data_IF_629683502416
#
_entry.id   IF_629683502416
#
_cell.length_a   1.000
_cell.length_b   1.000
_cell.length_c   1.000
_cell.angle_alpha   90.00
_cell.angle_beta   90.00
_cell.angle_gamma   90.00
#
_symmetry.space_group_name_H-M   'P 1'
#
loop_
_entity.id
_entity.type
_entity.pdbx_description
1 polymer ?
#
# COMPACT_ATOMS: atom_id res chain seq x y z
N UNK A 1 -1.00 10.67 -8.36
CA UNK A 1 -2.30 10.20 -8.03
C UNK A 1 -2.97 10.32 -7.02
N UNK A 2 -3.72 9.97 -6.75
CA UNK A 2 -4.23 10.34 -5.17
C UNK A 2 -3.72 9.42 -4.52
N UNK A 3 -3.73 9.45 -3.16
CA UNK A 3 -3.53 7.86 -2.26
C UNK A 3 -4.96 8.05 -1.77
N UNK A 4 -4.97 6.43 -1.89
CA UNK A 4 -6.80 5.36 -1.42
C UNK A 4 -6.27 4.96 -0.30
N UNK A 5 -7.11 5.32 0.91
CA UNK A 5 -7.27 4.12 2.23
C UNK A 5 -8.09 2.71 1.79
N UNK A 6 -7.31 1.89 1.90
CA UNK A 6 -8.13 0.42 1.93
C UNK A 6 -8.49 0.13 2.91
N UNK A 7 -10.01 -0.07 3.20
CA UNK A 7 -10.50 -0.69 4.41
C UNK A 7 -11.07 -2.10 4.58
N UNK A 8 -11.35 -2.84 3.54
CA UNK A 8 -11.65 -3.54 3.25
C UNK A 8 -10.90 -4.86 2.36
N UNK A 9 -11.36 -4.33 1.15
CA UNK A 9 -10.71 -4.89 -0.43
C UNK A 9 -10.59 -4.37 -1.24
N UNK A 10 -9.11 -4.92 -1.46
CA UNK A 10 -8.97 -4.42 -3.16
C UNK A 10 -8.73 -5.47 -3.75
N UNK A 11 -8.97 -5.15 -5.64
CA UNK A 11 -8.69 -6.13 -6.36
C UNK A 11 -7.19 -6.46 -7.11
N UNK A 12 -6.87 -7.71 -6.85
CA UNK A 12 -5.54 -7.81 -7.71
C UNK A 12 -5.30 -6.65 -9.78
N UNK A 13 -6.84 -6.70 -10.00
CA UNK A 13 -6.43 -5.77 -11.03
C UNK A 13 -6.71 -4.67 -10.70
N UNK A 14 -7.18 -4.28 -10.02
CA UNK A 14 -7.08 -3.04 -9.56
C UNK A 14 -5.63 -1.76 -9.26
N UNK A 15 -4.97 -2.76 -8.36
CA UNK A 15 -2.99 -3.21 -7.58
C UNK A 15 -2.62 -3.26 -9.21
N UNK A 16 -2.40 -4.13 -10.24
CA UNK A 16 -2.01 -4.16 -11.24
C UNK A 16 -2.19 -2.80 -12.16
N UNK A 17 -3.36 -2.17 -12.45
CA UNK A 17 -3.29 -0.61 -12.88
C UNK A 17 -3.11 0.49 -12.37
N UNK A 18 -2.61 0.15 -10.90
CA UNK A 18 -2.20 1.17 -10.05
C UNK A 18 -0.45 1.13 -10.72
N UNK A 19 -0.22 -0.28 -10.39
CA UNK A 19 1.60 -0.31 -10.45
C UNK A 19 1.60 0.08 -11.96
N UNK A 20 1.15 0.01 -13.44
CA UNK A 20 1.03 0.65 -14.51
C UNK A 20 1.08 2.19 -14.89
N UNK A 21 0.34 2.51 -13.95
CA UNK A 21 0.25 3.93 -13.36
C UNK A 21 1.62 4.76 -13.03
N UNK A 22 2.50 4.11 -12.30
CA UNK A 22 3.21 4.23 -11.47
C UNK A 22 4.39 3.98 -11.81
N UNK A 23 5.23 2.75 -10.46
CA UNK A 23 6.34 2.18 -11.01
C UNK A 23 6.59 0.69 -11.90
N UNK A 24 5.36 0.43 -12.65
CA UNK A 24 5.17 -0.60 -13.71
C UNK A 24 4.75 -1.58 -13.19
N UNK A 25 5.42 -2.53 -12.31
CA UNK A 25 5.45 -3.69 -11.67
C UNK A 25 5.07 -3.79 -10.41
N UNK A 26 5.36 -2.65 -9.13
CA UNK A 26 4.83 -2.53 -8.13
C UNK A 26 4.06 -1.20 -7.70
N UNK A 27 3.38 -1.89 -7.04
CA UNK A 27 2.73 -0.35 -5.55
C UNK A 27 3.16 -0.24 -4.38
N UNK A 28 3.36 0.93 -3.92
CA UNK A 28 4.07 1.21 -2.80
C UNK A 28 2.87 0.99 -2.04
N UNK A 29 2.41 0.54 -0.94
CA UNK A 29 1.69 0.61 0.04
C UNK A 29 2.33 0.84 1.36
N UNK A 30 1.66 1.55 2.50
CA UNK A 30 1.82 1.44 3.83
C UNK A 30 0.62 1.07 4.71
N UNK A 31 0.75 -0.36 5.33
CA UNK A 31 -0.22 -1.19 6.28
C UNK A 31 0.14 -0.03 7.64
N UNK A 32 -1.22 -0.43 8.35
CA UNK A 32 -0.92 -0.36 9.76
C UNK A 32 -2.15 -1.80 10.14
N UNK A 33 -0.94 -2.39 10.51
CA UNK A 33 -1.44 -4.27 11.22
C UNK A 33 -2.14 -4.27 12.35
N UNK A 34 -2.41 -3.18 13.31
CA UNK A 34 -2.82 -3.01 14.08
C UNK A 34 -4.57 -2.87 14.00
N UNK A 35 -5.14 -1.67 13.17
CA UNK A 35 -6.18 -1.56 12.35
C UNK A 35 -6.37 -2.42 11.34
N UNK A 36 -5.82 -3.48 10.06
CA UNK A 36 -5.64 -3.85 9.31
C UNK A 36 -6.38 -3.22 8.00
N UNK A 37 -5.56 -2.01 7.80
CA UNK A 37 -5.83 -1.55 6.49
C UNK A 37 -4.57 -0.74 6.07
N UNK A 38 -4.92 -0.57 4.63
CA UNK A 38 -3.59 0.25 4.30
C UNK A 38 -3.48 1.24 3.10
N UNK A 39 -2.71 2.24 3.49
CA UNK A 39 -3.04 3.32 1.75
C UNK A 39 -2.04 3.06 0.82
N UNK A 40 -2.43 3.22 -0.02
CA UNK A 40 -1.74 3.30 -1.56
C UNK A 40 -1.81 3.83 -2.55
N UNK A 41 -0.68 4.18 -3.49
CA UNK A 41 -0.96 5.25 -4.70
C UNK A 41 -0.23 6.05 -4.68
N UNK A 42 0.39 6.03 -2.83
CA UNK A 42 1.81 7.81 -2.82
C UNK A 42 2.71 7.08 -3.79
N UNK A 43 3.65 8.45 -4.04
CA UNK A 43 4.78 8.02 -4.69
C UNK A 43 5.93 7.67 -3.73
N UNK A 44 5.97 8.20 -2.81
CA UNK A 44 6.82 7.52 -0.98
C UNK A 44 6.05 6.97 -0.24
N UNK A 45 6.57 6.17 0.39
CA UNK A 45 6.15 5.18 1.68
C UNK A 45 6.05 6.47 2.70
N UNK A 46 6.69 7.42 2.58
CA UNK A 46 6.57 8.91 3.92
C UNK A 46 4.67 9.56 3.05
N UNK A 47 4.65 9.33 2.18
CA UNK A 47 3.30 10.82 1.60
C UNK A 47 1.78 9.76 2.23
N UNK A 48 2.14 8.02 2.44
CA UNK A 48 1.08 7.28 2.64
C UNK A 48 1.28 6.91 4.26
N UNK A 49 1.92 7.20 4.69
CA UNK A 49 2.36 6.80 6.60
C UNK A 49 1.56 8.07 6.81
N UNK A 50 1.81 9.21 6.83
CA UNK A 50 1.04 10.53 6.50
C UNK A 50 -0.33 10.33 6.94
N UNK A 51 -0.58 9.59 5.92
CA UNK A 51 -2.19 9.88 5.45
C UNK A 51 -2.70 8.82 6.90
N UNK A 52 -2.43 7.85 7.05
CA UNK A 52 -2.61 6.75 7.80
C UNK A 52 -2.18 6.77 9.34
N UNK A 53 -1.26 7.89 10.03
CA UNK A 53 -1.22 8.49 10.93
C UNK A 53 -2.13 9.85 11.13
N UNK A 54 -2.51 10.66 10.15
CA UNK A 54 -3.65 11.07 10.62
C UNK A 54 -4.97 10.93 10.66
N UNK A 55 -4.64 9.42 10.13
CA UNK A 55 -5.93 8.93 10.19
C UNK A 55 -6.08 8.06 12.05
N UNK A 56 -5.51 8.58 12.94
CA UNK A 56 -4.96 7.83 14.20
C UNK A 56 -3.88 6.40 14.42
N UNK A 57 -3.56 6.15 13.51
CA UNK A 57 -2.78 4.93 13.50
C UNK A 57 -2.04 5.12 14.01
N UNK A 58 -1.00 4.16 14.97
CA UNK A 58 0.06 4.27 15.48
C UNK A 58 1.14 4.08 14.99
N UNK A 59 2.10 5.30 15.03
CA UNK A 59 3.49 4.97 14.30
C UNK A 59 4.37 3.58 14.28
N UNK A 60 3.87 2.93 15.83
CA UNK A 60 4.80 1.91 15.93
C UNK A 60 4.12 0.52 14.84
N UNK A 61 3.18 0.78 14.26
CA UNK A 61 1.93 -0.23 14.06
C UNK A 61 1.79 0.05 12.12
N UNK A 62 3.00 1.27 11.68
CA UNK A 62 2.79 1.11 10.78
C UNK A 62 4.07 0.43 9.40
N UNK A 63 3.67 0.15 8.40
CA UNK A 63 4.86 -0.48 7.89
C UNK A 63 4.66 -0.27 6.55
N UNK A 64 5.84 0.33 5.43
CA UNK A 64 5.99 0.37 4.56
C UNK A 64 6.53 -0.89 3.34
N UNK A 65 5.72 -1.39 2.64
CA UNK A 65 5.94 -2.43 1.40
C UNK A 65 5.71 -2.52 0.47
N UNK A 66 6.44 -3.08 -0.38
CA UNK A 66 5.91 -3.20 -1.77
C UNK A 66 5.20 -3.96 -2.55
N UNK A 67 4.06 -4.05 -2.83
CA UNK A 67 3.03 -5.06 -3.66
C UNK A 67 3.47 -4.68 -5.48
N UNK A 68 3.51 -6.42 -5.72
CA UNK A 68 4.20 -7.16 -7.01
C UNK A 68 2.56 -7.57 -7.40
N UNK A 69 2.13 -6.79 -7.87
CA UNK A 69 0.73 -7.49 -8.77
C UNK A 69 0.66 -8.69 -9.41
N UNK A 70 1.74 -9.12 -10.13
CA UNK A 70 1.89 -9.70 -11.16
C UNK A 70 2.98 -11.28 -10.36
N UNK A 71 3.15 -11.27 -9.41
CA UNK A 71 3.85 -11.95 -8.39
C UNK A 71 2.92 -13.28 -7.77
N UNK A 72 3.68 -14.05 -6.90
CA UNK A 72 2.44 -15.13 -6.22
C UNK A 72 3.64 -15.76 -5.47
N UNK A 73 2.96 -16.08 -4.08
CA UNK A 73 3.43 -16.95 -3.31
C UNK A 73 4.63 -16.00 -2.48
N UNK A 74 5.42 -16.25 -1.94
CA UNK A 74 6.17 -15.26 -1.06
C UNK A 74 6.92 -14.05 -2.27
N UNK A 75 7.03 -14.00 -3.00
CA UNK A 75 7.32 -13.11 -3.73
C UNK A 75 6.33 -11.59 -4.03
N UNK A 76 4.97 -11.91 -3.76
CA UNK A 76 4.16 -11.21 -3.66
C UNK A 76 4.12 -9.54 -2.71
N UNK A 77 4.87 -9.96 -2.01
CA UNK A 77 5.12 -8.34 -0.73
C UNK A 77 6.64 -8.38 -0.73
N UNK A 78 7.18 -7.73 -0.21
CA UNK A 78 8.51 -7.26 -0.12
C UNK A 78 8.46 -6.10 0.86
N UNK A 79 9.01 -6.24 2.06
CA UNK A 79 9.33 -5.64 3.16
C UNK A 79 10.63 -5.26 3.92
#
# INVERSE_FOLDING_TARGET
MTIKIIRDSISRQELQEISKKQFGDLVKAVVDVESGIMAIGGELHADEEVLLSEGGSNRANIWGINIYPEKFDDDWIEF
#
